data_IF_210798216897
#
_entry.id   IF_210798216897
#
_cell.length_a   1.000
_cell.length_b   1.000
_cell.length_c   1.000
_cell.angle_alpha   90.00
_cell.angle_beta   90.00
_cell.angle_gamma   90.00
#
_symmetry.space_group_name_H-M   'P 1'
#
loop_
_entity.id
_entity.type
_entity.pdbx_description
1 polymer ?
#
# COMPACT_ATOMS: atom_id res chain seq x y z
N UNK A 1 -29.18 -0.50 -13.20
CA UNK A 1 -29.98 -1.58 -13.05
C UNK A 1 -29.15 -3.61 -13.37
N UNK A 2 -27.94 -3.11 -14.50
CA UNK A 2 -27.68 -3.88 -15.49
C UNK A 2 -26.44 -4.33 -14.59
N UNK A 3 -25.84 -4.33 -13.71
CA UNK A 3 -24.82 -4.71 -13.11
C UNK A 3 -24.63 -6.46 -12.97
N UNK A 4 -25.87 -6.48 -12.41
CA UNK A 4 -26.00 -7.95 -12.48
C UNK A 4 -26.00 -8.86 -13.56
N UNK A 5 -26.61 -8.52 -14.82
CA UNK A 5 -26.58 -9.34 -16.02
C UNK A 5 -25.05 -9.05 -16.63
N UNK A 6 -24.74 -8.23 -16.68
CA UNK A 6 -23.35 -8.37 -17.26
C UNK A 6 -22.79 -9.01 -16.61
N UNK A 7 -22.70 -9.50 -15.26
CA UNK A 7 -21.97 -9.98 -14.57
C UNK A 7 -22.50 -11.59 -14.43
N UNK A 8 -23.25 -12.13 -14.76
CA UNK A 8 -24.17 -13.71 -15.27
C UNK A 8 -23.57 -13.83 -17.04
N UNK A 9 -23.21 -12.64 -17.83
CA UNK A 9 -22.85 -12.79 -18.85
C UNK A 9 -21.22 -13.04 -19.35
N UNK A 10 -20.59 -12.50 -18.66
CA UNK A 10 -18.83 -12.34 -18.32
C UNK A 10 -18.89 -14.12 -18.11
N UNK A 11 -19.27 -13.90 -16.56
CA UNK A 11 -19.15 -15.25 -16.48
C UNK A 11 -19.51 -16.96 -17.14
N UNK A 12 -20.23 -16.61 -18.07
CA UNK A 12 -20.33 -17.74 -18.93
C UNK A 12 -19.55 -17.95 -20.03
N UNK A 13 -18.50 -16.61 -20.33
CA UNK A 13 -17.91 -16.93 -21.07
C UNK A 13 -16.53 -17.57 -20.61
N UNK A 14 -16.35 -17.96 -19.80
CA UNK A 14 -15.78 -19.13 -18.73
C UNK A 14 -15.70 -20.42 -18.31
N UNK A 15 -14.55 -21.33 -18.59
CA UNK A 15 -15.24 -22.95 -18.35
C UNK A 15 -15.66 -22.39 -16.05
N UNK A 16 -16.96 -23.67 -16.46
CA UNK A 16 -16.93 -23.75 -14.71
C UNK A 16 -16.23 -23.93 -13.48
N UNK A 17 -15.14 -24.57 -14.31
CA UNK A 17 -14.01 -24.54 -13.14
C UNK A 17 -13.37 -23.50 -12.66
N UNK A 18 -13.04 -22.66 -13.36
CA UNK A 18 -12.70 -20.92 -13.70
C UNK A 18 -13.48 -19.68 -12.87
N UNK A 19 -14.73 -19.90 -13.17
CA UNK A 19 -16.14 -18.98 -12.52
C UNK A 19 -15.96 -18.54 -10.86
N UNK A 20 -15.69 -18.95 -9.98
CA UNK A 20 -14.98 -18.65 -8.73
C UNK A 20 -13.69 -18.16 -8.66
N UNK A 21 -12.64 -18.13 -8.89
CA UNK A 21 -11.56 -17.11 -9.34
C UNK A 21 -11.98 -15.91 -9.93
N UNK A 22 -12.38 -16.04 -11.31
CA UNK A 22 -12.63 -14.95 -11.98
C UNK A 22 -13.90 -14.12 -11.05
N UNK A 23 -15.14 -14.50 -10.60
CA UNK A 23 -15.79 -14.04 -9.43
C UNK A 23 -14.67 -13.23 -7.97
N UNK A 24 -13.74 -13.33 -8.00
CA UNK A 24 -12.60 -13.17 -7.06
C UNK A 24 -11.93 -11.51 -7.51
N UNK A 25 -11.32 -12.57 -9.00
CA UNK A 25 -11.10 -11.43 -9.62
C UNK A 25 -11.53 -9.70 -9.81
N UNK A 26 -12.80 -9.67 -10.30
CA UNK A 26 -14.11 -8.91 -10.53
C UNK A 26 -14.14 -8.29 -9.16
N UNK A 27 -14.69 -8.90 -7.47
CA UNK A 27 -14.58 -8.16 -6.28
C UNK A 27 -13.29 -7.47 -6.31
N UNK A 28 -12.10 -7.88 -6.32
CA UNK A 28 -10.85 -6.66 -6.43
C UNK A 28 -10.68 -6.28 -7.21
N UNK A 29 -10.72 -5.80 -8.31
CA UNK A 29 -11.43 -4.71 -9.43
C UNK A 29 -12.03 -3.63 -8.84
N UNK A 30 -13.53 -4.51 -8.81
CA UNK A 30 -14.61 -3.13 -8.15
C UNK A 30 -14.23 -2.94 -7.13
N UNK A 31 -13.54 -3.27 -5.70
CA UNK A 31 -13.29 -2.87 -4.84
C UNK A 31 -12.14 -1.82 -4.68
N UNK A 32 -11.51 -1.62 -5.89
CA UNK A 32 -10.18 -1.08 -6.11
C UNK A 32 -11.21 0.50 -6.45
N UNK A 33 -11.71 0.29 -7.51
CA UNK A 33 -12.86 1.22 -8.36
C UNK A 33 -13.34 2.03 -7.06
N UNK A 34 -14.16 1.88 -6.27
CA UNK A 34 -15.29 2.12 -5.43
C UNK A 34 -14.09 2.93 -4.09
N UNK A 35 -12.98 2.35 -4.12
CA UNK A 35 -12.04 3.22 -2.99
C UNK A 35 -11.66 4.10 -3.50
N UNK A 36 -11.69 4.28 -4.46
CA UNK A 36 -10.60 5.05 -5.68
C UNK A 36 -11.88 6.13 -5.51
N UNK A 37 -12.82 5.80 -6.23
CA UNK A 37 -14.03 7.44 -5.85
C UNK A 37 -14.38 7.89 -4.80
N UNK A 38 -14.60 6.91 -3.61
CA UNK A 38 -14.72 7.41 -2.67
C UNK A 38 -13.57 8.29 -1.60
N UNK A 39 -12.28 7.53 -2.39
CA UNK A 39 -10.73 8.39 -1.58
C UNK A 39 -10.68 10.32 -2.34
N UNK A 40 -10.93 10.15 -3.54
CA UNK A 40 -10.82 10.97 -4.57
C UNK A 40 -11.89 12.26 -3.65
N UNK A 41 -13.24 11.73 -4.16
CA UNK A 41 -14.42 12.74 -3.28
C UNK A 41 -13.99 13.47 -2.25
N UNK A 42 -13.49 12.35 -1.06
CA UNK A 42 -12.78 12.68 -0.04
C UNK A 42 -11.57 14.05 0.05
N UNK A 43 -10.58 13.86 -1.00
CA UNK A 43 -9.31 14.57 -1.20
C UNK A 43 -9.56 16.04 -1.43
N UNK A 44 -10.96 15.50 -2.85
CA UNK A 44 -11.31 17.31 -3.33
C UNK A 44 -12.23 17.82 -2.31
N UNK A 45 -12.94 17.43 -0.84
CA UNK A 45 -13.18 17.99 -0.01
C UNK A 45 -12.32 18.63 0.86
N UNK A 46 -11.38 17.39 1.62
CA UNK A 46 -10.46 18.19 2.25
C UNK A 46 -9.57 18.97 1.96
N UNK A 47 -8.65 19.05 1.09
CA UNK A 47 -8.10 20.24 0.16
C UNK A 47 -8.62 21.19 -0.18
N UNK A 48 -10.12 21.26 -0.68
CA UNK A 48 -11.04 22.70 -0.97
C UNK A 48 -11.12 23.19 0.41
N UNK A 49 -11.48 22.43 1.74
CA UNK A 49 -11.90 23.16 2.91
C UNK A 49 -10.60 23.79 3.42
N UNK A 50 -9.50 22.91 3.53
CA UNK A 50 -8.41 23.34 4.30
C UNK A 50 -7.90 24.75 3.26
N UNK A 51 -8.13 24.78 2.14
CA UNK A 51 -7.35 25.24 1.56
C UNK A 51 -8.01 26.83 1.23
N UNK A 52 -9.69 26.98 1.74
CA UNK A 52 -10.39 27.43 1.91
C UNK A 52 -10.21 28.22 3.13
N UNK A 53 -10.21 27.99 4.60
CA UNK A 53 -9.96 27.92 5.34
C UNK A 53 -8.76 28.68 6.10
N UNK A 54 -7.52 27.83 5.57
CA UNK A 54 -6.05 28.70 5.40
C UNK A 54 -6.18 29.71 4.89
N UNK A 55 -6.55 29.98 3.65
CA UNK A 55 -6.68 31.60 2.96
C UNK A 55 -8.02 32.81 3.44
N UNK A 56 -8.73 31.99 4.05
CA UNK A 56 -9.82 32.82 4.85
C UNK A 56 -8.89 33.60 6.08
N UNK A 57 -8.02 32.79 7.19
CA UNK A 57 -7.18 33.16 7.97
C UNK A 57 -6.10 33.76 7.52
N UNK A 58 -5.78 34.16 6.34
CA UNK A 58 -4.33 34.93 5.80
C UNK A 58 -5.49 36.35 5.23
N UNK A 59 -6.73 36.39 5.20
CA UNK A 59 -7.49 37.53 4.90
C UNK A 59 -7.45 37.60 2.94
N UNK A 60 -7.67 36.54 2.58
CA UNK A 60 -7.44 36.75 0.90
C UNK A 60 -8.90 36.84 0.49
N UNK A 61 -9.27 37.98 -0.46
CA UNK A 61 -10.15 38.63 -1.24
C UNK A 61 -10.48 36.74 -1.79
N UNK A 62 -11.97 36.61 -1.64
CA UNK A 62 -12.68 35.36 -2.69
C UNK A 62 -11.78 33.88 -1.89
N UNK A 63 -11.40 33.91 -1.00
CA UNK A 63 -11.04 32.54 -0.45
C UNK A 63 -11.91 31.09 -0.23
N UNK A 64 -13.18 31.59 -0.36
CA UNK A 64 -14.19 29.90 -0.37
C UNK A 64 -14.25 30.43 -1.95
N UNK A 65 -14.10 30.93 -3.39
CA UNK A 65 -14.00 30.34 -4.40
C UNK A 65 -12.68 29.78 -4.65
N UNK A 66 -12.02 30.51 -4.52
CA UNK A 66 -10.46 30.16 -4.67
C UNK A 66 -10.26 28.49 -3.77
N UNK A 67 -10.72 28.39 -2.57
CA UNK A 67 -11.00 26.87 -1.89
C UNK A 67 -11.73 26.20 -2.82
N UNK A 68 -12.66 26.31 -3.78
CA UNK A 68 -13.67 25.66 -3.89
C UNK A 68 -13.36 25.25 -5.54
N UNK A 69 -12.47 26.57 -6.01
CA UNK A 69 -11.44 25.72 -7.26
C UNK A 69 -10.09 25.05 -7.14
N UNK A 70 -9.48 25.17 -5.89
CA UNK A 70 -8.96 24.11 -5.26
C UNK A 70 -9.37 22.75 -5.30
N UNK A 71 -10.39 22.61 -4.50
CA UNK A 71 -11.36 21.02 -4.44
C UNK A 71 -11.57 20.61 -5.89
N UNK A 72 -12.08 21.23 -6.45
CA UNK A 72 -12.08 21.08 -7.91
C UNK A 72 -11.67 20.35 -8.66
N UNK A 73 -10.49 21.11 -8.65
CA UNK A 73 -8.93 20.82 -9.30
C UNK A 73 -8.68 20.07 -9.32
N UNK A 74 -8.62 19.41 -7.35
CA UNK A 74 -8.51 18.20 -6.81
C UNK A 74 -8.79 16.80 -7.70
N UNK A 75 -9.51 17.26 -8.65
CA UNK A 75 -10.35 15.99 -9.23
C UNK A 75 -9.01 14.99 -10.00
N UNK A 76 -7.86 15.30 -10.46
CA UNK A 76 -6.31 14.81 -10.89
C UNK A 76 -5.39 15.23 -9.93
N UNK A 77 -5.65 14.31 -8.93
CA UNK A 77 -4.06 13.99 -8.19
C UNK A 77 -2.89 15.01 -8.29
N UNK A 78 -2.14 15.65 -6.99
CA UNK A 78 -0.94 16.60 -7.02
C UNK A 78 -1.29 17.78 -8.07
N UNK A 79 -2.18 17.89 -9.42
CA UNK A 79 -1.97 18.45 -10.44
C UNK A 79 -3.00 20.21 -9.73
N UNK A 80 -4.47 19.20 -9.18
CA UNK A 80 -5.15 20.63 -8.82
C UNK A 80 -4.44 21.28 -7.58
N UNK A 81 -3.96 21.20 -7.05
CA UNK A 81 -3.13 22.27 -5.70
C UNK A 81 -2.28 23.00 -6.54
N UNK A 82 -1.75 22.27 -7.68
CA UNK A 82 -0.25 23.33 -8.03
C UNK A 82 -1.02 24.60 -9.07
N UNK A 83 -1.88 24.11 -10.09
CA UNK A 83 -3.26 24.65 -10.53
C UNK A 83 -3.89 25.57 -10.05
N UNK A 84 -4.42 25.39 -9.07
CA UNK A 84 -5.51 26.19 -7.94
C UNK A 84 -4.59 27.44 -7.44
N UNK A 85 -2.93 27.48 -7.61
CA UNK A 85 -2.10 28.22 -6.22
C UNK A 85 -1.81 29.38 -7.41
N UNK A 86 -2.02 29.44 -9.07
CA UNK A 86 -2.05 30.28 -9.86
C UNK A 86 -3.12 31.16 -9.93
N UNK A 87 -4.04 31.41 -9.86
CA UNK A 87 -5.01 32.34 -9.77
C UNK A 87 -5.06 32.95 -8.52
N UNK A 88 -4.71 32.49 -7.23
CA UNK A 88 -4.92 32.65 -5.72
C UNK A 88 -3.87 33.46 -5.79
N UNK A 89 -1.91 33.15 -6.11
CA UNK A 89 -1.04 34.25 -6.18
C UNK A 89 -1.49 35.59 -7.00
N UNK A 90 -2.14 35.25 -7.98
CA UNK A 90 -2.82 36.52 -8.78
C UNK A 90 -3.05 37.48 -7.95
N UNK A 91 -4.21 37.08 -7.12
CA UNK A 91 -4.79 37.54 -6.59
C UNK A 91 -4.53 38.27 -5.51
N UNK A 92 -3.57 37.42 -4.64
CA UNK A 92 -2.79 37.74 -3.61
C UNK A 92 -2.10 39.25 -3.92
N UNK A 93 -1.42 39.00 -5.34
CA UNK A 93 -0.49 40.13 -5.88
C UNK A 93 -1.52 41.18 -6.25
N UNK A 94 -2.28 41.09 -6.50
CA UNK A 94 -3.06 42.29 -7.23
C UNK A 94 -4.34 42.88 -5.80
N UNK A 95 -4.94 42.09 -5.39
CA UNK A 95 -5.64 42.79 -4.47
C UNK A 95 -4.90 42.60 -2.69
N UNK A 96 -4.09 42.05 -2.16
CA UNK A 96 -3.62 41.66 -1.08
C UNK A 96 -4.18 40.90 -0.45
N UNK A 97 -4.34 41.07 1.26
CA UNK A 97 -4.79 40.98 2.03
C UNK A 97 -5.52 41.91 3.18
N UNK A 98 -7.18 41.27 3.59
CA UNK A 98 -7.72 42.45 4.06
C UNK A 98 -7.35 42.59 5.50
N UNK A 99 -6.41 41.46 6.48
CA UNK A 99 -6.68 41.13 7.54
C UNK A 99 -4.70 41.44 7.48
N UNK A 100 -3.85 41.31 6.91
CA UNK A 100 -2.34 41.32 6.95
C UNK A 100 -1.90 42.86 6.06
N UNK A 101 -2.42 43.02 5.46
CA UNK A 101 -2.38 44.66 4.58
C UNK A 101 -2.52 45.13 5.74
N UNK A 102 -3.42 45.88 6.42
CA UNK A 102 -3.23 47.09 7.26
C UNK A 102 -1.56 46.82 8.42
N UNK A 103 -1.41 45.26 8.54
CA UNK A 103 -0.44 45.15 9.44
C UNK A 103 1.10 45.70 8.49
N UNK A 104 1.28 46.28 7.38
CA UNK A 104 2.12 46.63 6.72
C UNK A 104 2.97 45.61 5.73
N UNK A 105 2.30 44.81 5.69
CA UNK A 105 2.43 43.14 4.34
C UNK A 105 1.93 43.67 3.07
N UNK A 106 3.11 43.82 2.49
CA UNK A 106 3.17 44.20 0.65
C UNK A 106 2.26 43.30 -0.02
N UNK A 107 1.68 43.62 -1.24
CA UNK A 107 1.31 42.40 -1.57
C UNK A 107 2.44 41.34 -2.38
N UNK A 108 3.13 41.58 -2.45
CA UNK A 108 4.70 40.75 -2.91
C UNK A 108 4.65 39.41 -1.88
N UNK A 109 4.88 40.15 -0.73
CA UNK A 109 5.19 39.05 0.69
C UNK A 109 3.52 38.54 0.75
N UNK A 110 2.29 39.20 0.74
CA UNK A 110 1.34 38.02 1.21
C UNK A 110 1.41 37.14 -0.55
N UNK A 111 1.73 37.77 -1.64
CA UNK A 111 2.06 36.72 -2.38
C UNK A 111 2.85 35.43 -2.07
N UNK A 112 3.75 35.40 -1.42
CA UNK A 112 4.84 34.26 -1.04
C UNK A 112 4.59 33.85 -0.24
N UNK A 113 3.32 34.31 1.16
CA UNK A 113 2.82 33.70 2.03
C UNK A 113 1.58 32.90 1.44
N UNK A 114 0.65 33.14 0.51
CA UNK A 114 0.09 32.57 -0.28
C UNK A 114 0.61 31.11 -0.78
N UNK A 115 1.71 31.20 -1.46
CA UNK A 115 2.94 30.02 -1.85
C UNK A 115 3.19 29.29 -0.68
N UNK A 116 3.42 29.81 0.33
CA UNK A 116 3.69 28.86 1.51
C UNK A 116 2.26 28.21 1.75
N UNK A 117 1.58 28.73 1.63
CA UNK A 117 0.13 28.19 2.30
C UNK A 117 -0.06 26.75 1.51
N UNK A 118 -0.09 26.96 0.23
CA UNK A 118 -0.64 26.36 -0.94
C UNK A 118 0.74 24.93 -1.04
N UNK A 119 1.77 25.82 -0.80
CA UNK A 119 3.40 24.48 -0.54
C UNK A 119 2.85 23.52 0.38
N UNK A 120 2.57 24.02 1.93
CA UNK A 120 2.05 23.36 3.17
C UNK A 120 1.00 22.71 2.93
N UNK A 121 0.03 22.49 2.14
CA UNK A 121 -1.19 22.13 2.03
C UNK A 121 -0.83 20.58 1.24
N UNK A 122 0.30 21.02 -0.13
CA UNK A 122 0.65 19.99 -0.63
C UNK A 122 1.59 19.24 0.30
N UNK A 123 2.32 19.23 1.13
CA UNK A 123 3.28 18.82 2.05
C UNK A 123 2.14 17.52 2.96
N UNK A 124 1.48 18.22 3.66
CA UNK A 124 0.27 17.83 4.31
C UNK A 124 -0.39 16.54 3.47
N UNK A 125 -1.03 16.49 2.20
CA UNK A 125 -1.84 16.11 1.53
C UNK A 125 -0.54 14.87 1.42
N UNK A 126 0.31 15.30 0.84
CA UNK A 126 1.25 14.15 0.07
C UNK A 126 1.94 13.23 1.21
N UNK A 127 1.91 13.55 2.99
CA UNK A 127 3.02 12.79 3.86
C UNK A 127 1.73 11.83 4.82
N UNK A 128 0.48 12.96 4.64
CA UNK A 128 -0.40 12.71 5.75
C UNK A 128 -1.53 12.28 4.94
N UNK A 129 -1.81 13.16 4.13
CA UNK A 129 -4.08 12.68 3.65
C UNK A 129 -3.98 11.64 2.55
N UNK A 130 -3.37 11.77 1.93
CA UNK A 130 -3.18 10.42 0.89
C UNK A 130 -2.66 9.06 1.63
N UNK A 131 -2.06 8.90 2.12
CA UNK A 131 -1.55 7.95 3.28
C UNK A 131 -2.42 7.27 3.70
N UNK A 132 -3.61 8.64 4.67
CA UNK A 132 -4.52 8.18 5.18
C UNK A 132 -5.80 7.75 4.45
N UNK A 133 -6.01 8.44 3.46
CA UNK A 133 -7.50 8.44 2.75
C UNK A 133 -7.75 7.07 1.52
N UNK A 134 -6.23 7.04 1.18
CA UNK A 134 -6.15 6.18 0.00
C UNK A 134 -5.58 4.46 0.86
N UNK A 135 -4.43 4.53 1.66
CA UNK A 135 -3.90 3.73 2.25
C UNK A 135 -2.62 2.83 1.77
N UNK A 136 -2.08 1.56 2.21
CA UNK A 136 -1.25 0.59 1.76
C UNK A 136 -1.93 0.20 0.36
N UNK A 137 -3.44 0.42 -0.08
CA UNK A 137 -3.60 -0.18 -1.31
C UNK A 137 -2.81 -0.06 -2.57
N UNK A 138 -2.40 1.03 -2.38
CA UNK A 138 -2.01 1.39 -3.80
C UNK A 138 -0.23 1.43 -3.43
N UNK A 139 0.39 0.66 -3.40
CA UNK A 139 1.96 0.57 -3.07
C UNK A 139 2.40 0.36 -4.47
N UNK A 140 1.98 1.22 -5.18
CA UNK A 140 2.73 1.62 -6.69
C UNK A 140 4.13 2.30 -6.49
N UNK A 141 4.64 2.43 -7.08
CA UNK A 141 6.21 3.29 -7.19
C UNK A 141 5.72 4.67 -7.90
N UNK A 142 5.73 5.94 -7.24
CA UNK A 142 5.47 7.45 -7.81
C UNK A 142 5.71 7.39 -9.10
N UNK A 143 6.86 6.93 -9.58
CA UNK A 143 7.09 6.85 -11.43
C UNK A 143 5.57 5.93 -12.21
N UNK A 144 5.40 4.85 -11.91
CA UNK A 144 4.48 4.36 -12.59
C UNK A 144 3.31 5.27 -12.68
N UNK A 145 2.90 5.65 -11.43
CA UNK A 145 1.80 6.41 -11.70
C UNK A 145 1.99 7.85 -12.25
N UNK A 146 2.38 8.54 -12.33
CA UNK A 146 3.44 9.45 -13.29
C UNK A 146 2.86 8.94 -15.26
N UNK A 147 4.26 7.85 -15.14
CA UNK A 147 3.91 7.21 -16.55
C UNK A 147 2.49 7.51 -16.72
N UNK A 148 1.56 6.86 -15.87
CA UNK A 148 0.48 5.84 -16.43
C UNK A 148 -0.76 7.33 -16.60
N UNK A 149 -0.52 8.45 -15.62
CA UNK A 149 -1.16 9.79 -15.78
C UNK A 149 -1.17 10.43 -17.13
N UNK A 150 0.46 10.09 -17.70
CA UNK A 150 0.91 11.05 -19.23
C UNK A 150 0.19 10.02 -19.96
N UNK A 151 0.52 8.62 -20.50
CA UNK A 151 -0.08 7.80 -21.05
C UNK A 151 -1.63 7.84 -20.83
N UNK A 152 -2.35 8.03 -20.17
CA UNK A 152 -3.54 8.16 -19.53
C UNK A 152 -4.60 9.29 -20.27
N UNK A 153 -3.38 10.95 -19.74
CA UNK A 153 -4.06 11.81 -20.65
C UNK A 153 -3.50 11.60 -21.96
N UNK A 154 -2.93 11.39 -22.87
CA UNK A 154 -2.62 11.08 -24.34
C UNK A 154 -3.80 10.56 -25.15
N UNK A 155 -4.67 9.61 -24.10
CA UNK A 155 -5.55 8.69 -24.58
C UNK A 155 -6.77 9.39 -24.40
N UNK A 156 -7.06 9.54 -23.16
CA UNK A 156 -7.97 10.10 -23.00
C UNK A 156 -8.84 11.77 -22.35
N UNK A 157 -7.59 12.36 -22.66
CA UNK A 157 -7.39 13.68 -21.96
C UNK A 157 -7.50 13.78 -20.26
N UNK A 158 -8.01 14.89 -19.81
CA UNK A 158 -7.90 14.67 -18.62
C UNK A 158 -8.66 13.83 -17.48
N UNK A 159 -9.84 13.05 -18.72
CA UNK A 159 -10.63 11.80 -17.75
C UNK A 159 -9.53 10.60 -17.70
N UNK A 160 -8.61 9.91 -19.25
CA UNK A 160 -7.84 9.18 -19.04
C UNK A 160 -6.37 9.25 -17.70
N UNK A 161 -6.49 10.87 -17.49
CA UNK A 161 -5.43 11.59 -16.49
C UNK A 161 -5.78 10.83 -15.25
N UNK A 162 -7.31 11.01 -14.72
CA UNK A 162 -7.78 10.94 -13.40
C UNK A 162 -8.22 9.41 -13.21
N UNK A 163 -8.52 8.45 -14.12
CA UNK A 163 -8.58 7.34 -14.21
C UNK A 163 -7.59 6.16 -14.47
N UNK A 164 -6.04 7.31 -14.54
CA UNK A 164 -4.83 6.50 -14.79
C UNK A 164 -4.44 5.28 -13.41
N UNK A 165 -4.55 5.77 -12.40
CA UNK A 165 -3.92 5.09 -11.03
C UNK A 165 -5.10 3.79 -11.04
N UNK A 166 -6.51 4.01 -10.57
CA UNK A 166 -7.61 2.84 -10.57
C UNK A 166 -7.60 1.88 -11.56
N UNK A 167 -7.11 2.27 -13.26
CA UNK A 167 -6.95 1.49 -14.49
C UNK A 167 -5.48 0.50 -14.08
N UNK A 168 -4.63 0.99 -13.92
CA UNK A 168 -3.08 0.28 -13.54
C UNK A 168 -2.96 -0.22 -12.15
N UNK A 169 -3.98 0.01 -11.46
CA UNK A 169 -4.10 -1.01 -10.14
C UNK A 169 -4.87 -2.27 -10.88
N UNK A 170 -5.94 -1.99 -11.33
CA UNK A 170 -6.79 -3.17 -12.20
C UNK A 170 -6.20 -4.05 -12.93
N UNK A 171 -4.96 -3.28 -14.00
CA UNK A 171 -3.96 -3.95 -14.47
C UNK A 171 -3.11 -4.91 -13.92
N UNK A 172 -2.54 -3.95 -12.70
CA UNK A 172 -1.63 -5.28 -11.60
C UNK A 172 -2.35 -6.18 -11.38
N UNK A 173 -3.55 -6.36 -10.91
CA UNK A 173 -4.21 -7.47 -9.84
C UNK A 173 -4.42 -8.48 -11.24
N UNK A 174 -4.98 -8.14 -12.57
CA UNK A 174 -5.33 -8.84 -13.67
C UNK A 174 -3.73 -9.73 -13.83
N UNK A 175 -2.72 -8.49 -14.30
CA UNK A 175 -1.15 -9.38 -14.10
C UNK A 175 -1.26 -10.56 -13.55
N UNK A 176 -1.17 -10.13 -11.85
CA UNK A 176 -0.76 -11.12 -11.29
C UNK A 176 -1.76 -12.44 -11.03
N UNK A 177 -3.02 -12.52 -11.63
CA UNK A 177 -3.87 -13.53 -12.50
C UNK A 177 -3.16 -13.79 -13.13
N UNK A 178 -2.70 -12.99 -14.25
CA UNK A 178 -2.74 -14.32 -15.05
C UNK A 178 -1.21 -15.13 -15.02
N UNK A 179 -0.15 -14.23 -14.39
CA UNK A 179 1.31 -14.72 -14.31
C UNK A 179 0.94 -15.92 -13.13
N UNK A 180 0.59 -15.89 -12.28
CA UNK A 180 -0.01 -17.20 -11.39
C UNK A 180 -0.89 -18.94 -11.95
N UNK A 181 -1.31 -18.47 -13.36
CA UNK A 181 -2.27 -19.14 -13.87
C UNK A 181 -1.11 -19.23 -15.03
N UNK A 182 0.06 -18.79 -15.62
CA UNK A 182 0.94 -19.29 -16.79
C UNK A 182 2.15 -20.49 -15.99
N UNK A 183 1.93 -19.92 -14.13
CA UNK A 183 3.28 -20.69 -14.01
C UNK A 183 2.56 -22.11 -12.99
N UNK A 184 1.08 -22.03 -12.83
CA UNK A 184 0.21 -22.86 -12.23
C UNK A 184 0.35 -23.19 -10.41
N UNK A 185 0.54 -21.54 -10.44
CA UNK A 185 0.58 -21.34 -8.89
C UNK A 185 -1.11 -21.06 -8.66
N UNK A 186 -1.65 -21.39 -7.66
CA UNK A 186 -2.88 -21.42 -7.36
C UNK A 186 -3.06 -19.35 -7.20
N UNK A 187 -3.71 -18.91 -7.59
CA UNK A 187 -3.69 -17.13 -7.85
C UNK A 187 -4.40 -16.06 -6.81
N UNK A 188 -4.97 -17.06 -5.65
CA UNK A 188 -5.37 -16.29 -4.64
C UNK A 188 -5.65 -16.98 -3.36
N UNK A 189 -4.05 -17.81 -3.02
CA UNK A 189 -4.20 -18.53 -1.95
C UNK A 189 -3.56 -17.85 -1.00
N UNK A 190 -3.73 -17.64 0.16
CA UNK A 190 -3.18 -16.24 1.33
C UNK A 190 -3.32 -15.33 1.12
N UNK A 191 -4.44 -14.70 1.65
CA UNK A 191 -4.93 -13.16 2.38
C UNK A 191 -6.00 -12.72 3.06
N UNK A 192 -6.68 -13.67 3.05
CA UNK A 192 -7.61 -13.72 3.76
C UNK A 192 -7.93 -14.49 5.31
N UNK A 193 -7.19 -13.84 5.98
CA UNK A 193 -6.89 -14.98 7.38
C UNK A 193 -5.94 -15.13 8.29
N UNK A 194 -4.74 -15.19 7.31
CA UNK A 194 -3.57 -15.57 7.67
C UNK A 194 -2.91 -14.76 8.69
N UNK A 195 -3.73 -14.55 9.96
CA UNK A 195 -3.00 -13.98 10.97
C UNK A 195 -2.41 -14.19 10.63
N UNK A 196 -0.67 -13.48 10.84
CA UNK A 196 0.47 -13.95 10.91
C UNK A 196 0.50 -14.61 12.59
N UNK A 197 1.10 -15.85 12.43
CA UNK A 197 0.69 -16.44 13.79
C UNK A 197 2.32 -14.99 14.66
N UNK A 198 1.30 -14.12 15.56
CA UNK A 198 1.43 -13.54 16.44
C UNK A 198 2.69 -14.09 17.56
N UNK A 199 3.35 -14.34 16.85
CA UNK A 199 4.56 -14.94 17.69
C UNK A 199 4.41 -14.29 19.11
N UNK A 200 3.50 -14.64 19.77
CA UNK A 200 3.54 -14.30 21.47
C UNK A 200 4.78 -14.60 22.15
N UNK A 201 5.80 -13.39 22.01
CA UNK A 201 7.22 -14.11 22.25
C UNK A 201 6.92 -14.71 23.80
N UNK A 202 6.17 -15.58 23.96
CA UNK A 202 6.45 -16.18 26.00
C UNK A 202 7.70 -16.11 26.12
N UNK A 203 8.07 -15.07 26.44
CA UNK A 203 9.28 -14.63 27.29
C UNK A 203 9.07 -15.30 28.60
N UNK A 204 8.55 -16.15 29.04
CA UNK A 204 8.62 -17.07 30.50
C UNK A 204 10.09 -16.93 30.73
N UNK A 205 10.72 -16.21 31.30
CA UNK A 205 11.85 -16.63 32.27
C UNK A 205 11.55 -17.57 32.93
N UNK A 206 11.71 -18.85 32.37
CA UNK A 206 11.91 -20.01 33.28
C UNK A 206 13.10 -20.06 34.55
N UNK A 207 12.81 -19.65 35.33
CA UNK A 207 13.86 -19.57 37.09
C UNK A 207 14.50 -21.39 36.42
N UNK A 208 15.60 -21.63 36.82
CA UNK A 208 16.57 -22.48 36.69
C UNK A 208 15.92 -23.54 37.89
N UNK A 209 14.60 -24.02 38.66
CA UNK A 209 14.29 -24.59 39.38
C UNK A 209 13.19 -25.37 38.54
N UNK A 210 12.44 -24.68 37.83
CA UNK A 210 11.47 -25.47 36.46
C UNK A 210 12.15 -26.24 35.38
N UNK A 211 13.18 -25.67 35.19
CA UNK A 211 13.95 -26.67 34.53
C UNK A 211 14.76 -27.62 34.93
N UNK A 212 15.03 -27.74 35.89
CA UNK A 212 15.29 -29.17 36.77
C UNK A 212 14.32 -30.00 37.23
N UNK A 213 12.93 -29.64 37.04
CA UNK A 213 12.17 -30.04 37.42
C UNK A 213 11.57 -30.83 36.23
N UNK A 214 11.36 -30.57 34.64
CA UNK A 214 11.15 -31.02 33.43
C UNK A 214 12.57 -31.83 32.86
N UNK A 215 13.65 -31.94 33.39
CA UNK A 215 14.32 -33.14 33.01
C UNK A 215 14.11 -34.30 33.57
N UNK A 216 14.02 -35.37 32.74
CA UNK A 216 14.12 -36.85 33.55
C UNK A 216 14.67 -37.34 34.10
N UNK A 217 15.02 -38.15 35.27
CA UNK A 217 16.50 -38.17 36.18
C UNK A 217 16.42 -39.64 35.43
N UNK A 218 17.79 -39.03 34.51
CA UNK A 218 18.43 -40.74 34.03
C UNK A 218 19.22 -41.37 35.15
N UNK A 219 18.07 -42.42 35.26
CA UNK A 219 18.34 -43.58 36.07
C UNK A 219 19.90 -44.09 35.20
N UNK A 220 21.11 -44.43 35.63
CA UNK A 220 22.03 -45.17 34.57
C UNK A 220 21.74 -46.48 34.33
N UNK A 221 22.08 -46.73 32.96
CA UNK A 221 21.65 -47.62 31.91
C UNK A 221 22.21 -49.19 32.71
N UNK A 222 21.40 -50.07 32.84
CA UNK A 222 22.18 -51.48 33.13
C UNK A 222 22.92 -51.49 32.16
N UNK A 223 24.09 -52.32 32.54
CA UNK A 223 25.30 -52.69 31.44
C UNK A 223 25.30 -53.85 30.87
N UNK A 224 25.17 -54.15 29.37
CA UNK A 224 25.00 -55.49 28.89
C UNK A 224 25.72 -56.43 29.54
N UNK A 225 25.40 -57.47 29.45
CA UNK A 225 26.11 -58.55 30.36
C UNK A 225 26.99 -59.05 28.87
N UNK A 226 28.32 -59.69 29.15
CA UNK A 226 29.42 -60.08 27.89
C UNK A 226 28.98 -61.52 27.23
N UNK A 227 28.62 -61.17 26.06
CA UNK A 227 28.20 -62.27 25.17
C UNK A 227 29.69 -62.99 24.30
N UNK A 228 30.31 -64.03 25.18
CA UNK A 228 31.41 -64.91 24.71
C UNK A 228 31.31 -65.02 23.04
N UNK A 229 32.39 -64.55 22.68
CA UNK A 229 32.64 -65.38 21.12
C UNK A 229 33.45 -66.67 20.84
N UNK A 230 32.91 -67.65 19.86
CA UNK A 230 33.67 -68.75 20.22
C UNK A 230 34.56 -68.25 19.23
N UNK A 231 36.09 -69.34 20.00
CA UNK A 231 37.26 -69.35 19.15
C UNK A 231 37.78 -69.90 18.64
N UNK A 232 38.28 -69.85 17.53
CA UNK A 232 37.79 -70.38 16.15
C UNK A 232 39.47 -70.67 15.79
N UNK A 233 39.70 -71.84 15.45
CA UNK A 233 41.23 -72.79 15.93
C UNK A 233 41.80 -71.92 14.29
N UNK A 234 43.26 -72.05 15.14
CA UNK A 234 44.66 -71.96 14.64
C UNK A 234 45.42 -72.85 13.88
N UNK A 235 45.93 -72.57 12.93
CA UNK A 235 47.13 -73.46 12.32
C UNK A 235 48.49 -72.72 12.22
N UNK A 236 49.49 -73.39 12.62
CA UNK A 236 50.87 -72.84 12.93
C UNK A 236 51.59 -73.00 11.53
N UNK A 237 52.75 -72.11 11.68
CA UNK A 237 53.78 -71.96 10.66
C UNK A 237 54.54 -70.74 10.78
N UNK A 238 55.64 -70.70 10.62
CA UNK A 238 57.09 -70.83 11.00
C UNK A 238 58.05 -70.03 11.52
N UNK A 239 58.78 -70.00 12.34
CA UNK A 239 60.30 -69.31 12.77
C UNK A 239 61.20 -69.37 11.41
N UNK A 240 61.93 -68.21 10.80
CA UNK A 240 63.14 -68.48 11.76
C UNK A 240 63.95 -67.65 12.12
N UNK A 241 65.43 -68.06 12.73
CA UNK A 241 66.25 -67.44 13.60
C UNK A 241 66.99 -66.49 12.44
N UNK A 242 67.76 -65.33 13.53
CA UNK A 242 69.03 -64.70 13.52
C UNK A 242 68.68 -63.21 14.09
N UNK A 243 69.67 -62.45 14.39
CA UNK A 243 71.45 -62.90 15.04
C UNK A 243 71.27 -62.47 16.56
#
# INVERSE_FOLDING_TARGET
>A
KDAPKIRSYVQGLFPPSYQPEFGELLRRISRIWQAFFRGQILLCLIIGVSTWLSLELAGMPGALILGAVAGALEIVPNLGPTLAMIPAVIVALIQGSDVLGPMGIDNVSFALITVGIYFLIQQLENNIIVPRVIGDSVNLHPIIVICGVVVGFSVGGVLGAFLAAPVIASMRVIGGYIHAKLLDYPPFQGRIGAEKPRIRSYRRTLKGEEIRRMLPTTNPTPQPSTERAPEEDSPPSTAPAST
#
